data_IF_687584059770
#
_entry.id   IF_687584059770
#
_cell.length_a   1.000
_cell.length_b   1.000
_cell.length_c   1.000
_cell.angle_alpha   90.00
_cell.angle_beta   90.00
_cell.angle_gamma   90.00
#
_symmetry.space_group_name_H-M   'P 1'
#
loop_
_entity.id
_entity.type
_entity.pdbx_description
1 polymer ?
#
# COMPACT_ATOMS: atom_id res chain seq x y z
N UNK A 1 15.88 -9.10 18.04
CA UNK A 1 15.80 -8.60 19.74
C UNK A 1 17.54 -8.14 20.95
N UNK A 2 17.88 -7.29 20.30
CA UNK A 2 19.07 -7.75 21.32
C UNK A 2 18.72 -7.40 22.79
N UNK A 3 18.77 -7.81 23.57
CA UNK A 3 18.40 -8.40 24.71
C UNK A 3 19.40 -7.40 25.84
N UNK A 4 19.48 -6.36 26.35
CA UNK A 4 20.27 -5.88 27.28
C UNK A 4 20.29 -6.81 28.41
N UNK A 5 21.37 -7.22 28.59
CA UNK A 5 21.75 -8.09 30.52
C UNK A 5 21.49 -7.03 31.24
N UNK A 6 20.17 -7.16 31.90
CA UNK A 6 19.67 -5.75 32.75
C UNK A 6 21.22 -6.41 34.27
N UNK A 7 22.14 -7.32 33.90
CA UNK A 7 22.75 -7.40 35.41
C UNK A 7 23.36 -6.41 35.60
N UNK A 8 23.76 -5.71 35.16
CA UNK A 8 24.28 -3.88 36.20
C UNK A 8 22.73 -3.29 35.72
N UNK A 9 22.01 -3.12 37.37
CA UNK A 9 20.98 -2.10 37.42
C UNK A 9 21.34 -1.19 37.48
N UNK A 10 21.66 -0.25 36.17
CA UNK A 10 22.59 1.60 35.96
C UNK A 10 20.90 1.89 35.62
N UNK A 11 20.97 2.82 36.28
CA UNK A 11 19.61 4.05 36.23
C UNK A 11 19.65 4.69 35.36
N UNK A 12 18.56 5.01 34.27
CA UNK A 12 18.55 5.57 33.46
C UNK A 12 18.88 4.86 31.71
N UNK A 13 19.43 4.30 31.57
CA UNK A 13 20.76 2.73 30.81
C UNK A 13 19.42 2.57 29.72
N UNK A 14 19.04 2.66 28.88
CA UNK A 14 18.82 2.69 27.53
C UNK A 14 18.85 1.79 26.38
N UNK A 15 18.42 0.50 25.49
CA UNK A 15 19.32 -0.21 24.60
C UNK A 15 18.26 0.12 23.20
N UNK A 16 19.03 0.20 22.24
CA UNK A 16 18.92 -0.12 21.12
C UNK A 16 17.81 -1.20 20.50
N UNK A 17 17.05 -0.80 20.47
CA UNK A 17 16.20 -2.40 19.96
C UNK A 17 16.68 -2.76 18.82
N UNK A 18 17.56 -2.35 17.75
CA UNK A 18 18.33 -3.22 16.46
C UNK A 18 18.90 -3.60 16.59
N UNK A 19 20.42 -2.70 17.30
CA UNK A 19 21.41 -2.85 17.18
C UNK A 19 22.10 -2.93 18.65
N UNK A 20 23.50 -3.23 19.07
CA UNK A 20 24.23 -3.38 20.73
C UNK A 20 24.25 -1.98 20.79
N UNK A 21 23.74 -0.59 20.81
CA UNK A 21 24.68 0.50 21.11
C UNK A 21 22.99 0.79 22.11
N UNK A 22 23.86 1.37 23.44
CA UNK A 22 23.13 1.10 24.80
C UNK A 22 23.69 2.93 25.62
N UNK A 23 23.15 3.94 25.73
CA UNK A 23 23.30 5.00 26.12
C UNK A 23 22.14 5.64 27.79
N UNK A 24 23.23 6.08 28.71
CA UNK A 24 22.26 6.51 29.59
C UNK A 24 21.09 7.77 28.83
N UNK A 25 20.04 7.45 29.37
CA UNK A 25 18.80 8.90 28.83
C UNK A 25 18.88 9.39 30.42
N UNK A 26 19.77 11.04 30.15
CA UNK A 26 19.67 11.81 31.55
C UNK A 26 18.16 12.39 31.37
N UNK A 27 17.00 12.86 30.36
CA UNK A 27 15.94 13.04 30.67
C UNK A 27 14.73 12.21 30.30
N UNK A 28 14.36 11.73 31.65
CA UNK A 28 13.37 10.42 32.07
C UNK A 28 11.91 10.83 31.04
N UNK A 29 11.90 12.16 30.60
CA UNK A 29 10.55 12.65 30.13
C UNK A 29 10.87 12.39 28.33
N UNK A 30 11.99 12.42 27.91
CA UNK A 30 12.52 12.05 26.65
C UNK A 30 11.61 10.68 26.05
N UNK A 31 10.80 10.76 25.24
CA UNK A 31 9.53 9.80 24.14
C UNK A 31 10.56 9.06 23.19
N UNK A 32 11.72 9.89 22.56
CA UNK A 32 12.46 9.32 21.93
C UNK A 32 13.82 8.61 22.15
N UNK A 33 14.00 7.44 21.78
CA UNK A 33 15.87 7.00 21.95
C UNK A 33 16.31 7.23 20.48
N UNK A 34 17.31 7.74 20.52
CA UNK A 34 18.28 7.78 18.98
C UNK A 34 19.07 7.32 19.10
N UNK A 35 19.46 6.20 19.08
CA UNK A 35 21.05 5.76 18.26
C UNK A 35 22.05 6.17 17.69
N UNK A 36 22.78 6.30 18.49
CA UNK A 36 24.46 7.16 17.88
C UNK A 36 25.24 5.83 17.31
N UNK A 37 24.96 4.68 16.92
CA UNK A 37 25.70 4.06 16.35
C UNK A 37 26.02 4.55 14.74
N UNK A 38 26.89 4.83 14.19
CA UNK A 38 26.55 5.22 12.58
C UNK A 38 26.04 4.17 11.39
N UNK A 39 26.12 3.19 12.35
CA UNK A 39 25.38 1.82 10.97
C UNK A 39 24.01 1.75 11.10
N UNK A 40 23.17 2.23 12.42
CA UNK A 40 22.11 2.22 12.60
C UNK A 40 21.40 3.60 12.43
N UNK A 41 21.59 4.30 13.21
CA UNK A 41 20.74 5.90 13.51
C UNK A 41 19.44 5.76 13.42
N UNK A 42 19.04 4.89 13.89
CA UNK A 42 17.33 4.89 14.49
C UNK A 42 16.89 5.39 15.27
N UNK A 43 15.94 5.91 15.18
CA UNK A 43 15.12 6.84 15.88
C UNK A 43 13.66 5.86 16.58
N UNK A 44 13.53 5.51 17.83
CA UNK A 44 12.32 4.59 18.40
C UNK A 44 11.71 5.46 19.60
N UNK A 45 10.33 4.73 19.97
CA UNK A 45 9.56 5.21 21.07
C UNK A 45 10.27 4.76 22.24
N UNK A 46 10.24 5.55 23.52
CA UNK A 46 10.75 4.94 24.30
C UNK A 46 10.44 3.86 25.28
N UNK A 47 8.75 4.09 24.96
CA UNK A 47 7.47 3.34 25.66
C UNK A 47 7.62 2.07 25.41
N UNK A 48 7.33 1.77 23.85
CA UNK A 48 7.39 0.86 23.02
C UNK A 48 7.99 0.35 22.38
N UNK A 49 9.31 0.89 21.84
CA UNK A 49 10.58 0.21 21.27
C UNK A 49 10.25 0.09 19.88
N UNK A 50 9.08 1.09 19.07
CA UNK A 50 8.89 0.86 18.07
C UNK A 50 9.77 2.03 17.29
N UNK A 51 9.72 2.03 15.79
CA UNK A 51 9.96 3.58 15.08
C UNK A 51 9.54 4.76 15.76
N UNK A 52 10.09 5.84 15.71
CA UNK A 52 9.80 7.21 16.48
C UNK A 52 8.12 7.34 15.85
N UNK A 53 7.32 7.46 16.23
CA UNK A 53 6.07 7.66 15.78
C UNK A 53 5.34 8.94 16.59
N UNK A 54 6.38 9.85 17.29
CA UNK A 54 5.57 11.06 17.52
C UNK A 54 4.76 12.12 15.94
N UNK A 55 4.21 12.37 16.21
CA UNK A 55 2.98 13.40 16.98
C UNK A 55 2.01 11.51 17.64
N UNK A 56 2.19 10.76 17.18
CA UNK A 56 1.12 9.99 17.61
C UNK A 56 1.68 8.95 18.86
N UNK A 57 0.32 8.74 19.44
CA UNK A 57 0.63 7.95 21.10
C UNK A 57 0.68 6.30 20.48
N UNK A 58 1.06 5.59 21.43
CA UNK A 58 2.06 4.49 21.31
C UNK A 58 0.73 2.94 20.74
N UNK A 59 -0.52 3.48 20.95
CA UNK A 59 -1.53 2.82 20.71
C UNK A 59 -2.30 2.92 19.63
N UNK A 60 -2.04 4.62 18.65
CA UNK A 60 -2.41 4.75 17.71
C UNK A 60 -1.47 3.62 16.53
N UNK A 61 -0.11 3.59 16.61
CA UNK A 61 0.51 2.98 15.55
C UNK A 61 -0.57 1.16 15.59
N UNK A 62 -0.11 1.66 14.42
CA UNK A 62 -0.49 -0.09 13.88
C UNK A 62 1.34 -0.65 13.91
N UNK A 63 0.39 -2.39 14.20
CA UNK A 63 2.16 -2.72 14.45
C UNK A 63 1.85 -4.47 13.83
N UNK A 64 2.25 -5.43 13.62
CA UNK A 64 2.71 -6.62 13.29
C UNK A 64 1.64 -7.02 12.65
N UNK A 65 0.61 -7.44 12.78
CA UNK A 65 -0.47 -8.27 12.12
C UNK A 65 -1.89 -7.42 11.53
N UNK A 66 -1.65 -6.39 12.33
CA UNK A 66 -2.51 -5.18 11.55
C UNK A 66 -1.97 -4.60 10.72
N UNK A 67 -0.73 -4.19 10.55
CA UNK A 67 -0.15 -3.38 9.73
C UNK A 67 0.53 -4.03 8.42
N UNK A 68 0.48 -5.44 8.86
CA UNK A 68 1.27 -6.21 7.36
C UNK A 68 -0.24 -6.69 6.92
N UNK A 69 -1.25 -6.90 7.30
CA UNK A 69 -2.51 -7.22 7.08
C UNK A 69 -3.05 -6.29 6.00
N UNK A 70 -3.01 -4.61 6.76
CA UNK A 70 -3.50 -3.36 5.99
C UNK A 70 -2.04 -3.33 4.15
N UNK A 71 -1.29 -3.63 4.36
CA UNK A 71 0.01 -3.43 3.51
C UNK A 71 -0.63 -4.07 2.33
N UNK A 72 -0.37 -5.51 2.88
CA UNK A 72 -0.45 -6.55 2.09
C UNK A 72 -1.97 -6.25 0.90
N UNK A 73 -3.15 -5.65 1.89
CA UNK A 73 -4.31 -5.39 1.17
C UNK A 73 -3.91 -4.20 0.23
N UNK A 74 -3.45 -3.06 0.62
CA UNK A 74 -3.02 -1.59 -0.25
C UNK A 74 -1.85 -1.83 -1.36
N UNK A 75 -1.07 -2.95 -1.39
CA UNK A 75 -0.14 -3.16 -2.43
C UNK A 75 -0.88 -4.35 -3.26
N UNK A 76 -2.25 -5.26 -3.26
CA UNK A 76 -3.15 -5.34 -4.19
C UNK A 76 -3.61 -4.40 -4.94
N UNK A 77 -4.59 -4.00 -4.31
CA UNK A 77 -5.25 -3.00 -4.78
C UNK A 77 -4.72 -1.48 -5.68
N UNK A 78 -3.52 -1.61 -5.13
CA UNK A 78 -2.92 -0.11 -5.81
C UNK A 78 -2.50 -1.35 -7.30
N UNK A 79 -1.60 -2.52 -7.24
CA UNK A 79 -1.24 -3.12 -8.43
C UNK A 79 -2.50 -3.32 -9.23
N UNK A 80 -3.71 -3.38 -8.95
CA UNK A 80 -4.50 -3.86 -10.05
C UNK A 80 -5.35 -2.55 -10.94
N UNK A 81 -5.11 -1.52 -10.58
CA UNK A 81 -4.94 0.01 -11.46
C UNK A 81 -4.01 -0.06 -12.25
N UNK A 82 -2.87 -1.02 -11.96
CA UNK A 82 -1.46 -0.26 -12.93
C UNK A 82 -2.23 -1.67 -13.80
N UNK A 83 -1.33 -1.09 -15.27
CA UNK A 83 -1.40 -2.19 -16.35
C UNK A 83 0.19 -2.29 -17.01
N UNK A 84 0.75 -3.49 -17.29
CA UNK A 84 1.72 -3.92 -18.41
C UNK A 84 2.12 -4.21 -19.75
N UNK A 85 2.67 -3.58 -20.15
CA UNK A 85 3.07 -3.49 -21.38
C UNK A 85 3.08 -5.50 -21.96
N UNK A 86 2.34 -6.26 -22.68
CA UNK A 86 2.03 -7.29 -23.00
C UNK A 86 3.86 -7.84 -24.06
N UNK A 87 4.79 -7.08 -24.17
CA UNK A 87 5.53 -6.97 -24.64
C UNK A 87 7.15 -7.00 -23.94
N UNK A 88 7.30 -5.74 -23.29
CA UNK A 88 8.23 -5.49 -22.29
C UNK A 88 7.80 -4.59 -21.07
N UNK A 89 6.77 -4.88 -20.42
CA UNK A 89 6.15 -4.83 -18.97
C UNK A 89 6.61 -3.87 -18.52
N UNK A 90 6.80 -2.66 -19.37
CA UNK A 90 6.54 -1.25 -19.00
C UNK A 90 5.16 -1.26 -18.13
N UNK A 91 5.36 -1.14 -16.79
CA UNK A 91 4.79 -0.15 -15.86
C UNK A 91 3.92 1.02 -16.25
N UNK A 92 2.05 1.09 -16.41
CA UNK A 92 1.55 2.18 -16.24
C UNK A 92 0.33 2.30 -16.53
N UNK A 93 -0.24 3.37 -16.11
CA UNK A 93 -1.65 3.67 -15.39
C UNK A 93 -2.54 4.80 -16.66
N UNK A 94 -3.71 5.02 -17.21
CA UNK A 94 -4.25 5.99 -17.48
C UNK A 94 -4.62 7.03 -16.58
N UNK A 95 -4.12 8.40 -17.03
CA UNK A 95 -4.42 9.23 -16.53
C UNK A 95 -5.94 10.03 -16.95
N UNK A 96 -5.78 10.35 -18.29
CA UNK A 96 -6.66 10.77 -19.51
C UNK A 96 -6.65 10.24 -20.69
N UNK A 97 -7.79 10.45 -21.45
CA UNK A 97 -7.77 10.45 -22.59
C UNK A 97 -9.06 9.07 -22.75
N UNK A 98 -8.71 8.65 -24.19
CA UNK A 98 -9.08 7.17 -24.66
C UNK A 98 -8.33 5.84 -24.06
N UNK A 99 -9.14 4.80 -24.54
CA UNK A 99 -8.20 3.26 -23.89
C UNK A 99 -7.33 3.09 -24.98
N UNK A 100 -7.04 3.39 -26.19
CA UNK A 100 -5.99 3.16 -26.97
C UNK A 100 -4.16 3.84 -26.41
N UNK A 101 -3.67 3.05 -25.58
CA UNK A 101 -2.86 3.18 -25.11
C UNK A 101 -1.64 2.91 -25.92
N UNK A 102 -0.46 3.87 -26.14
CA UNK A 102 0.95 3.49 -26.61
C UNK A 102 2.18 3.37 -25.36
N UNK A 103 2.84 2.33 -25.38
CA UNK A 103 3.55 2.06 -24.86
C UNK A 103 4.78 2.89 -25.58
N UNK A 104 5.38 4.01 -24.25
CA UNK A 104 6.40 4.81 -24.45
C UNK A 104 7.80 4.23 -24.62
N UNK A 105 8.04 2.48 -24.05
CA UNK A 105 8.92 2.02 -24.42
C UNK A 105 9.41 1.27 -26.08
N UNK A 106 8.36 0.61 -26.08
CA UNK A 106 8.68 -0.14 -27.42
C UNK A 106 7.50 0.38 -28.39
N UNK A 107 6.65 1.68 -28.28
CA UNK A 107 6.15 1.69 -29.24
C UNK A 107 4.38 0.74 -29.62
N UNK A 108 4.09 -0.14 -28.69
CA UNK A 108 3.34 -1.23 -28.93
C UNK A 108 1.69 -0.10 -28.39
N UNK A 109 0.91 -0.52 -28.80
CA UNK A 109 -0.74 -0.25 -29.08
C UNK A 109 -1.17 -1.29 -27.96
N UNK A 110 -2.15 -0.98 -27.42
CA UNK A 110 -2.99 -1.53 -25.69
C UNK A 110 -3.91 -1.35 -25.13
N UNK A 111 -4.73 -1.74 -25.95
CA UNK A 111 -6.27 -1.86 -24.91
C UNK A 111 -6.21 -1.46 -23.63
N UNK A 112 -6.59 -0.34 -22.70
CA UNK A 112 -6.43 -0.03 -21.51
C UNK A 112 -7.59 -1.01 -20.60
N UNK A 113 -8.69 -1.06 -21.41
CA UNK A 113 -9.73 -2.40 -20.58
C UNK A 113 -9.60 -3.67 -20.56
N UNK A 114 -9.37 -4.53 -22.08
CA UNK A 114 -8.38 -5.73 -22.03
C UNK A 114 -7.25 -6.46 -21.85
N UNK A 115 -6.63 -5.32 -22.04
CA UNK A 115 -5.04 -5.16 -21.88
C UNK A 115 -4.26 -6.10 -23.01
N UNK A 116 -4.70 -5.98 -23.94
CA UNK A 116 -4.36 -7.15 -24.89
C UNK A 116 -4.04 -6.29 -25.79
N UNK A 117 -2.99 -6.44 -26.99
CA UNK A 117 -2.25 -5.71 -27.94
C UNK A 117 -3.42 -5.54 -29.12
N UNK A 118 -3.43 -3.96 -29.40
CA UNK A 118 -3.94 -3.74 -30.60
C UNK A 118 -3.45 -3.38 -31.73
N UNK A 119 -4.65 -3.18 -32.71
CA UNK A 119 -4.14 -2.74 -34.16
C UNK A 119 -4.74 -1.26 -34.61
N UNK A 120 -4.70 0.04 -33.74
CA UNK A 120 -4.99 0.89 -34.00
C UNK A 120 -6.21 1.25 -33.05
N UNK A 121 -7.28 1.98 -33.67
CA UNK A 121 -8.44 2.30 -33.75
C UNK A 121 -9.64 1.21 -33.52
N UNK A 122 -9.03 0.13 -34.72
CA UNK A 122 -10.17 -0.71 -35.29
C UNK A 122 -10.89 -1.19 -34.17
N UNK A 123 -10.08 -1.91 -32.87
CA UNK A 123 -10.51 -2.57 -31.44
C UNK A 123 -11.70 -2.10 -31.17
N UNK A 124 -12.07 -1.27 -31.34
CA UNK A 124 -13.38 0.21 -30.73
C UNK A 124 -14.32 -0.54 -31.42
N UNK A 125 -13.80 -1.05 -32.77
CA UNK A 125 -15.31 -0.28 -33.39
C UNK A 125 -16.24 -1.94 -33.10
N UNK A 126 -17.42 -1.28 -33.04
CA UNK A 126 -18.32 -2.68 -32.71
C UNK A 126 -18.19 -3.47 -31.42
N UNK A 127 -17.19 -3.11 -30.59
CA UNK A 127 -16.75 -3.76 -29.39
C UNK A 127 -17.36 -3.17 -28.29
N UNK A 128 -18.71 -4.11 -28.15
CA UNK A 128 -19.00 -3.42 -26.47
C UNK A 128 -18.75 -3.79 -25.19
N UNK A 129 -17.60 -4.25 -24.82
CA UNK A 129 -16.96 -4.50 -24.11
C UNK A 129 -15.67 -3.37 -23.96
N UNK A 130 -15.34 -3.21 -25.27
CA UNK A 130 -13.73 -2.30 -25.31
C UNK A 130 -14.89 -0.87 -25.89
N UNK A 131 -15.32 -0.48 -25.59
CA UNK A 131 -15.17 1.16 -26.17
C UNK A 131 -14.21 2.21 -26.00
N UNK A 132 -14.36 3.19 -26.79
CA UNK A 132 -13.09 4.00 -27.44
C UNK A 132 -12.89 5.16 -25.89
N UNK A 133 -14.31 5.31 -25.18
CA UNK A 133 -14.90 6.49 -24.37
C UNK A 133 -14.07 6.06 -22.91
N UNK A 134 -13.82 7.67 -21.81
CA UNK A 134 -13.14 7.14 -21.11
C UNK A 134 -13.83 6.55 -19.50
N UNK A 135 -14.15 5.20 -19.44
CA UNK A 135 -14.51 4.57 -18.22
C UNK A 135 -13.79 4.18 -17.58
N UNK A 136 -12.40 4.60 -17.73
CA UNK A 136 -11.54 4.48 -16.48
C UNK A 136 -11.50 4.51 -14.82
N UNK A 137 -12.47 5.56 -14.43
CA UNK A 137 -13.22 5.68 -12.97
C UNK A 137 -13.29 4.11 -12.65
N UNK A 138 -14.32 4.11 -13.48
CA UNK A 138 -15.51 2.88 -13.26
C UNK A 138 -14.72 1.59 -12.99
N UNK A 139 -14.01 1.18 -14.11
CA UNK A 139 -13.14 0.19 -13.99
C UNK A 139 -12.00 0.15 -12.96
N UNK A 140 -11.24 0.79 -13.02
CA UNK A 140 -10.40 0.71 -11.57
C UNK A 140 -11.12 0.79 -10.30
N UNK A 141 -12.67 1.58 -10.05
CA UNK A 141 -13.31 1.38 -8.90
C UNK A 141 -13.61 -0.21 -8.96
N UNK A 142 -13.83 -0.99 -9.57
CA UNK A 142 -14.43 -2.40 -9.78
C UNK A 142 -13.45 -3.19 -9.48
N UNK A 143 -11.81 -2.87 -10.44
CA UNK A 143 -10.92 -3.70 -10.22
C UNK A 143 -10.43 -3.56 -8.78
N UNK A 144 -10.23 -2.30 -8.35
CA UNK A 144 -9.55 -2.54 -6.53
C UNK A 144 -10.57 -3.11 -5.91
N UNK A 145 -11.62 -2.56 -5.93
CA UNK A 145 -12.97 -3.40 -4.85
C UNK A 145 -12.29 -4.56 -5.26
N UNK A 146 -12.90 -5.51 -6.41
CA UNK A 146 -12.78 -7.13 -6.57
C UNK A 146 -10.78 -7.43 -5.76
N UNK A 147 -9.70 -6.49 -6.10
CA UNK A 147 -8.73 -6.90 -5.44
C UNK A 147 -8.62 -6.90 -4.33
N UNK A 148 -9.56 -5.89 -3.72
CA UNK A 148 -9.68 -5.58 -2.09
C UNK A 148 -10.02 -6.62 -1.26
N UNK A 149 -11.15 -7.48 -1.71
CA UNK A 149 -12.01 -8.62 -1.65
C UNK A 149 -10.92 -9.44 -1.86
N UNK A 150 -10.47 -9.79 -2.75
CA UNK A 150 -9.40 -11.32 -2.94
C UNK A 150 -8.13 -10.95 -1.90
N UNK A 151 -7.87 -10.14 -1.59
CA UNK A 151 -6.47 -9.64 -1.18
C UNK A 151 -6.89 -9.77 0.38
N UNK A 152 -7.74 -9.52 1.03
CA UNK A 152 -8.48 -9.98 2.68
C UNK A 152 -8.97 -11.36 2.89
N UNK A 153 -9.18 -11.74 1.94
CA UNK A 153 -9.66 -13.43 1.53
C UNK A 153 -8.52 -14.31 2.00
N UNK A 154 -7.70 -14.17 1.03
CA UNK A 154 -6.65 -14.50 0.99
C UNK A 154 -5.68 -14.47 2.27
N UNK A 155 -5.29 -13.19 2.61
CA UNK A 155 -4.71 -12.94 3.53
C UNK A 155 -5.56 -13.66 5.14
N UNK A 156 -6.83 -13.62 5.41
CA UNK A 156 -7.48 -14.14 6.57
C UNK A 156 -7.20 -15.88 6.19
N UNK A 157 -6.96 -16.24 5.12
CA UNK A 157 -7.05 -17.61 4.94
C UNK A 157 -5.56 -18.25 5.01
N UNK A 158 -4.50 -17.37 5.03
CA UNK A 158 -3.26 -17.07 5.51
C UNK A 158 -2.87 -17.20 7.16
N UNK A 159 -3.80 -16.61 7.54
CA UNK A 159 -3.47 -15.34 8.81
C UNK A 159 -5.05 -16.18 9.77
N UNK A 160 -5.20 -17.17 9.82
CA UNK A 160 -6.43 -17.17 10.82
C UNK A 160 -6.51 -16.64 12.12
N UNK A 161 -5.66 -16.17 12.94
CA UNK A 161 -5.06 -15.48 13.87
C UNK A 161 -5.92 -13.86 14.02
N UNK A 162 -5.85 -13.51 12.34
CA UNK A 162 -6.39 -12.03 11.79
C UNK A 162 -7.56 -12.08 11.86
N UNK A 163 -8.45 -13.18 11.89
CA UNK A 163 -9.99 -13.27 11.52
C UNK A 163 -11.03 -11.87 12.06
N UNK A 164 -10.89 -12.20 13.51
CA UNK A 164 -11.57 -10.73 14.15
C UNK A 164 -10.67 -9.40 14.07
N UNK A 165 -10.11 -9.31 13.50
CA UNK A 165 -9.01 -8.39 13.26
C UNK A 165 -9.66 -7.26 12.52
N UNK A 166 -10.11 -6.09 13.27
CA UNK A 166 -10.18 -4.36 12.51
C UNK A 166 -9.57 -3.71 12.40
N UNK A 167 -9.03 -3.52 11.46
CA UNK A 167 -8.40 -2.39 10.57
C UNK A 167 -8.56 -1.25 11.28
N UNK A 168 -7.53 -0.22 11.71
CA UNK A 168 -8.01 0.99 11.77
C UNK A 168 -8.19 1.97 11.00
N UNK A 169 -7.25 1.81 10.06
CA UNK A 169 -7.64 2.32 8.99
C UNK A 169 -8.23 1.75 7.47
N UNK A 170 -8.94 1.66 6.73
CA UNK A 170 -9.86 1.51 5.52
C UNK A 170 -8.76 1.46 4.11
N UNK A 171 -8.11 0.20 3.90
CA UNK A 171 -6.85 0.16 2.70
C UNK A 171 -7.80 0.81 1.43
N UNK A 172 -9.13 0.79 1.34
CA UNK A 172 -10.03 1.56 0.27
C UNK A 172 -10.42 2.84 0.73
N UNK A 173 -10.35 3.61 1.59
CA UNK A 173 -10.88 5.04 1.52
C UNK A 173 -10.85 5.99 0.62
N UNK A 174 -9.88 5.98 -0.05
CA UNK A 174 -9.48 6.75 -1.12
C UNK A 174 -10.30 6.63 -2.02
N UNK A 175 -11.23 5.55 -2.53
CA UNK A 175 -11.72 5.00 -2.99
C UNK A 175 -13.42 5.44 -3.35
N UNK A 176 -13.41 6.55 -4.38
CA UNK A 176 -14.81 7.10 -4.13
C UNK A 176 -15.81 6.46 -5.19
N UNK A 177 -17.23 5.78 -5.07
CA UNK A 177 -18.06 5.62 -5.91
C UNK A 177 -18.08 6.58 -7.13
N UNK A 178 -18.01 5.74 -8.42
CA UNK A 178 -18.03 6.58 -9.98
C UNK A 178 -19.68 7.25 -9.72
N UNK A 179 -20.15 8.73 -10.29
CA UNK A 179 -21.14 9.07 -10.18
C UNK A 179 -21.73 7.91 -11.46
N UNK A 180 -23.40 7.33 -10.61
CA UNK A 180 -24.14 6.57 -11.91
C UNK A 180 -24.96 7.97 -13.12
N UNK A 181 -24.14 7.78 -14.02
CA UNK A 181 -24.32 7.92 -15.02
C UNK A 181 -26.17 7.66 -15.50
N UNK A 182 -26.61 8.82 -14.87
CA UNK A 182 -27.76 9.66 -15.37
C UNK A 182 -27.74 8.79 -16.88
N UNK A 183 -28.75 7.96 -17.45
CA UNK A 183 -29.23 7.47 -18.72
C UNK A 183 -30.21 8.74 -18.90
N UNK A 184 -30.01 9.67 -19.97
CA UNK A 184 -30.47 10.74 -20.29
C UNK A 184 -31.86 9.91 -20.92
N UNK A 185 -32.88 10.25 -20.72
CA UNK A 185 -34.16 10.27 -21.48
C UNK A 185 -33.97 11.23 -22.25
N UNK A 186 -33.81 10.71 -23.79
CA UNK A 186 -34.86 11.73 -24.90
C UNK A 186 -34.70 11.12 -25.95
#
# INVERSE_FOLDING_TARGET
>A
MYICFFLAEIDGLECCPYCPYAVIVDNPDDKIFRCLNPECMKETCRLCKEPNHIPLRCHEVEKGVELEMRKFIEEHVTEAMIRKCPRCTQRFYKVEGCNKMTCSSCGLFICYVCRETINGYDHFTNNERCTLSNQSEKIHYEEMLEAYKNAKNEYLRLHPEAHDMILRYDPISHLSKPPISSTSAS
#
